data_IF_838258878406
#
_entry.id   IF_838258878406
#
_cell.length_a   1.000
_cell.length_b   1.000
_cell.length_c   1.000
_cell.angle_alpha   90.00
_cell.angle_beta   90.00
_cell.angle_gamma   90.00
#
_symmetry.space_group_name_H-M   'P 1'
#
loop_
_entity.id
_entity.type
_entity.pdbx_description
1 polymer ?
#
# COMPACT_ATOMS: atom_id res chain seq x y z
N UNK A 1 -17.82 -5.73 26.56
CA UNK A 1 -18.04 -6.08 25.33
C UNK A 1 -16.33 -6.20 25.02
N UNK A 2 -15.61 -7.33 24.43
CA UNK A 2 -14.55 -7.22 24.65
C UNK A 2 -13.43 -6.49 23.36
N UNK A 3 -12.83 -5.64 23.50
CA UNK A 3 -12.17 -4.65 22.42
C UNK A 3 -11.17 -5.76 22.11
N UNK A 4 -10.79 -6.76 21.26
CA UNK A 4 -10.61 -7.68 20.70
C UNK A 4 -9.43 -7.08 19.92
N UNK A 5 -8.21 -6.68 20.46
CA UNK A 5 -6.80 -6.36 19.80
C UNK A 5 -6.22 -7.31 18.90
N UNK A 6 -7.34 -7.62 18.06
CA UNK A 6 -6.37 -8.62 17.27
C UNK A 6 -5.55 -8.21 16.02
N UNK A 7 -4.06 -8.37 15.60
CA UNK A 7 -3.05 -7.55 14.71
C UNK A 7 -3.87 -7.41 13.47
N UNK A 8 -4.90 -6.99 12.84
CA UNK A 8 -4.91 -7.01 11.99
C UNK A 8 -3.99 -6.80 10.75
N UNK A 9 -3.78 -8.39 10.35
CA UNK A 9 -2.04 -8.74 10.07
C UNK A 9 -3.48 -8.08 8.30
N UNK A 10 -2.92 -6.70 7.98
CA UNK A 10 -2.78 -6.27 6.40
C UNK A 10 -2.25 -7.03 5.98
N UNK A 11 -3.34 -7.79 4.85
CA UNK A 11 -3.06 -8.59 3.83
C UNK A 11 -2.22 -8.52 2.81
N UNK A 12 -0.65 -9.10 2.73
CA UNK A 12 0.41 -7.83 2.27
C UNK A 12 -0.01 -7.71 0.85
N UNK A 13 -1.34 -8.00 0.02
CA UNK A 13 -2.22 -7.32 -1.00
C UNK A 13 -2.53 -6.16 -1.21
N UNK A 14 -3.25 -6.31 0.29
CA UNK A 14 -4.00 -4.78 0.67
C UNK A 14 -3.38 -3.62 0.55
N UNK A 15 -4.19 -2.00 -0.07
CA UNK A 15 -3.65 -0.55 -0.21
C UNK A 15 -2.61 -0.39 1.00
N UNK A 16 -2.94 -0.55 2.52
CA UNK A 16 -1.91 -0.60 3.39
C UNK A 16 -0.79 -1.06 4.02
N UNK A 17 -1.11 -2.45 3.47
CA UNK A 17 0.49 -3.23 3.07
C UNK A 17 1.40 -2.51 2.05
N UNK A 18 0.66 -2.30 1.20
CA UNK A 18 2.06 -1.87 0.17
C UNK A 18 2.12 -0.29 0.17
N UNK A 19 1.44 1.02 0.85
CA UNK A 19 1.98 1.44 1.40
C UNK A 19 3.39 1.48 2.66
N UNK A 20 3.01 0.50 3.37
CA UNK A 20 3.84 -0.14 4.66
C UNK A 20 5.02 -0.35 3.95
N UNK A 21 4.96 -1.49 2.73
CA UNK A 21 5.91 -1.98 1.91
C UNK A 21 7.26 -0.98 1.22
N UNK A 22 6.16 0.06 0.69
CA UNK A 22 7.45 1.38 -0.24
C UNK A 22 7.78 2.12 1.08
N UNK A 23 7.33 2.18 2.16
CA UNK A 23 7.80 2.95 3.03
C UNK A 23 8.95 2.56 3.87
N UNK A 24 9.15 0.79 4.50
CA UNK A 24 9.75 0.31 4.91
C UNK A 24 10.89 -0.23 3.58
N UNK A 25 11.12 -0.44 2.31
CA UNK A 25 11.58 -0.52 1.40
C UNK A 25 12.58 1.31 0.89
N UNK A 26 12.25 2.28 1.03
CA UNK A 26 12.71 3.28 0.97
C UNK A 26 13.18 3.73 2.55
N UNK A 27 13.34 2.76 3.54
CA UNK A 27 14.15 3.55 4.42
C UNK A 27 15.14 2.40 4.29
N UNK A 28 15.17 1.20 3.72
CA UNK A 28 16.04 0.17 3.91
C UNK A 28 16.90 0.55 2.75
N UNK A 29 16.72 1.30 1.18
CA UNK A 29 17.35 1.45 0.69
C UNK A 29 18.30 2.85 0.77
N UNK A 30 17.61 3.39 1.61
CA UNK A 30 18.24 4.77 1.89
C UNK A 30 19.75 4.35 2.76
N UNK A 31 19.32 3.41 3.72
CA UNK A 31 20.65 2.72 4.82
C UNK A 31 21.54 2.02 4.00
N UNK A 32 21.07 1.19 3.03
CA UNK A 32 21.98 0.21 2.38
C UNK A 32 23.44 0.93 1.65
N UNK A 33 24.37 0.39 2.08
CA UNK A 33 26.26 0.29 1.77
C UNK A 33 26.07 -0.45 0.58
N UNK A 34 25.90 -1.03 0.58
CA UNK A 34 26.17 -2.53 -0.94
C UNK A 34 25.42 -2.07 -1.77
N UNK A 35 26.13 -1.32 -3.17
CA UNK A 35 25.73 -1.35 -4.25
C UNK A 35 24.76 -2.47 -4.99
N UNK A 36 24.83 -4.00 -4.93
CA UNK A 36 24.58 -4.72 -5.46
C UNK A 36 23.42 -5.04 -4.73
N UNK A 37 23.12 -4.77 -3.34
CA UNK A 37 21.68 -4.97 -2.86
C UNK A 37 21.21 -3.99 -2.90
N UNK A 38 21.53 -2.39 -2.81
CA UNK A 38 20.90 -1.02 -2.95
C UNK A 38 20.36 -1.06 -4.53
N UNK A 39 20.88 -1.99 -5.75
CA UNK A 39 20.02 -2.13 -7.03
C UNK A 39 18.94 -2.92 -6.69
N UNK A 40 19.29 -4.32 -5.76
CA UNK A 40 18.12 -4.98 -5.81
C UNK A 40 16.32 -4.24 -4.92
N UNK A 41 16.90 -3.86 -3.96
CA UNK A 41 16.30 -2.50 -3.32
C UNK A 41 15.32 -1.95 -3.96
N UNK A 42 16.04 -1.18 -4.81
CA UNK A 42 15.68 -0.35 -6.01
C UNK A 42 14.75 -0.86 -6.88
N UNK A 43 15.18 -2.10 -7.07
CA UNK A 43 14.31 -2.63 -7.89
C UNK A 43 12.60 -3.01 -7.61
N UNK A 44 12.52 -4.09 -6.39
CA UNK A 44 11.67 -4.13 -5.39
C UNK A 44 10.69 -2.91 -5.06
N UNK A 45 11.13 -1.43 -4.63
CA UNK A 45 10.25 -1.09 -4.39
C UNK A 45 10.11 0.09 -5.36
N UNK A 46 10.41 -0.36 -6.82
CA UNK A 46 9.95 0.46 -8.09
C UNK A 46 8.80 -0.76 -8.25
N UNK A 47 8.88 -2.17 -7.79
CA UNK A 47 7.43 -2.65 -8.19
C UNK A 47 6.25 -2.75 -7.20
N UNK A 48 7.22 -2.07 -5.84
CA UNK A 48 6.05 -2.26 -4.99
C UNK A 48 5.35 -0.82 -5.09
N UNK A 49 5.88 0.29 -5.57
CA UNK A 49 5.24 1.43 -5.70
C UNK A 49 4.59 1.93 -7.20
N UNK A 50 4.34 0.98 -8.24
CA UNK A 50 4.03 0.55 -9.31
C UNK A 50 2.69 0.14 -8.86
N UNK A 51 2.87 -1.07 -7.84
CA UNK A 51 1.61 -1.96 -7.71
C UNK A 51 0.48 -0.96 -6.92
N UNK A 52 1.25 -0.05 -5.83
CA UNK A 52 0.71 0.97 -5.03
C UNK A 52 0.03 2.11 -5.32
N UNK A 53 0.75 2.72 -6.83
CA UNK A 53 -0.04 3.42 -7.84
C UNK A 53 -1.26 3.06 -8.15
N UNK A 54 -1.26 1.68 -8.71
CA UNK A 54 -2.50 1.10 -9.54
C UNK A 54 -3.55 0.85 -8.16
N UNK A 55 -3.61 0.38 -6.99
CA UNK A 55 -4.06 0.49 -5.69
C UNK A 55 -5.14 2.03 -5.58
N UNK A 56 -4.65 3.05 -5.26
CA UNK A 56 -4.52 4.19 -5.27
C UNK A 56 -5.61 4.68 -5.93
N UNK A 57 -5.55 3.99 -7.43
CA UNK A 57 -6.60 4.66 -8.67
C UNK A 57 -7.44 4.00 -8.32
N UNK A 58 -7.35 2.13 -7.90
CA UNK A 58 -8.72 1.56 -8.10
C UNK A 58 -9.56 2.04 -6.73
N UNK A 59 -9.05 2.14 -5.79
CA UNK A 59 -9.62 2.43 -4.14
C UNK A 59 -10.59 3.95 -4.54
N UNK A 60 -9.81 5.27 -5.32
CA UNK A 60 -10.74 6.12 -5.72
C UNK A 60 -11.85 6.11 -6.34
N UNK A 61 -11.62 5.11 -7.16
CA UNK A 61 -12.64 4.67 -8.32
C UNK A 61 -13.80 3.93 -7.27
N UNK A 62 -13.60 3.37 -6.36
CA UNK A 62 -14.04 2.43 -5.80
C UNK A 62 -15.18 3.16 -4.56
N UNK A 63 -14.36 4.28 -4.12
CA UNK A 63 -14.84 5.40 -3.49
C UNK A 63 -16.03 6.54 -3.86
N UNK A 64 -15.86 7.01 -5.38
CA UNK A 64 -16.72 7.39 -6.61
C UNK A 64 -17.93 6.75 -6.71
N UNK A 65 -17.95 5.68 -6.93
CA UNK A 65 -19.08 4.77 -7.57
C UNK A 65 -20.07 4.78 -5.71
N UNK A 66 -19.59 4.53 -4.61
CA UNK A 66 -20.27 4.37 -3.13
C UNK A 66 -20.71 6.12 -2.93
N UNK A 67 -20.42 6.83 -3.49
CA UNK A 67 -20.98 7.87 -3.25
C UNK A 67 -22.53 8.28 -3.86
N UNK A 68 -21.85 7.89 -5.66
CA UNK A 68 -23.23 8.46 -6.41
C UNK A 68 -23.68 7.53 -6.11
N UNK A 69 -23.97 6.12 -5.61
CA UNK A 69 -25.16 5.56 -5.09
C UNK A 69 -25.91 5.98 -3.79
N UNK A 70 -25.30 6.65 -2.99
CA UNK A 70 -25.77 7.23 -1.80
C UNK A 70 -26.54 8.51 -2.02
N UNK A 71 -26.30 9.10 -3.57
CA UNK A 71 -26.51 10.66 -3.59
C UNK A 71 -28.37 9.99 -4.39
N UNK A 72 -28.53 8.96 -4.68
CA UNK A 72 -29.61 8.57 -5.65
C UNK A 72 -30.38 8.50 -4.68
N UNK A 73 -30.83 8.18 -3.83
CA UNK A 73 -31.95 8.26 -2.54
C UNK A 73 -32.15 8.87 -1.68
N UNK A 74 -31.74 10.56 -2.05
CA UNK A 74 -32.60 11.25 -1.07
C UNK A 74 -33.53 12.03 -2.04
#
# INVERSE_FOLDING_TARGET
>A
MNNSLEPHVSDAESLEGYRYLVWLESEALWKETDPQRRANLALSLAEYTATLARLEVEAAKGQTVQSDAMQNFA
#
